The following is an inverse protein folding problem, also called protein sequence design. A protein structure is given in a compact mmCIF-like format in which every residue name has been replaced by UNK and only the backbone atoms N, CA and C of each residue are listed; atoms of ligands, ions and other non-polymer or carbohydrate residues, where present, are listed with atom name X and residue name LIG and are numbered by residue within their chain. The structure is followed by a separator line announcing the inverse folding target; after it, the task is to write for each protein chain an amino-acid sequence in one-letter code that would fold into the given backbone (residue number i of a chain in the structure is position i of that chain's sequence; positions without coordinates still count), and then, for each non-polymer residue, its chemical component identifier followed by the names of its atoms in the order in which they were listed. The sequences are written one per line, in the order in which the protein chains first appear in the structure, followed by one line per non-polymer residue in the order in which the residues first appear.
data_IF_256544616423
#
_entry.id   IF_256544616423
#
_cell.length_a   1.000
_cell.length_b   1.000
_cell.length_c   1.000
_cell.angle_alpha   90.00
_cell.angle_beta   90.00
_cell.angle_gamma   90.00
#
_symmetry.space_group_name_H-M   'P 1'
#
loop_
_entity.id
_entity.type
_entity.pdbx_description
1 polymer ?
#
# COMPACT_ATOMS: atom_id res chain seq x y z
N UNK A 1 -5.97 8.15 19.12
CA UNK A 1 -5.75 7.69 17.69
C UNK A 1 -5.83 8.20 16.71
N UNK A 2 -5.09 8.50 15.44
CA UNK A 2 -5.36 8.79 14.51
C UNK A 2 -5.52 7.82 13.42
N UNK A 3 -6.18 8.11 12.61
CA UNK A 3 -6.16 7.12 10.88
C UNK A 3 -5.90 7.77 10.10
N UNK A 4 -5.17 6.91 9.37
CA UNK A 4 -4.73 7.54 8.00
C UNK A 4 -5.02 6.47 6.54
N UNK A 5 -5.31 7.47 5.41
CA UNK A 5 -5.95 6.76 4.67
C UNK A 5 -4.75 7.21 3.58
N UNK A 6 -4.18 5.63 2.84
CA UNK A 6 -3.42 5.79 1.36
C UNK A 6 -3.62 5.24 0.46
N UNK A 7 -3.47 5.61 -0.59
CA UNK A 7 -4.31 5.06 -1.90
C UNK A 7 -2.83 4.42 -2.07
N UNK A 8 -3.53 3.02 -2.74
CA UNK A 8 -2.97 2.08 -3.61
C UNK A 8 -3.08 2.13 -5.05
N UNK A 9 -2.05 1.21 -5.58
CA UNK A 9 -2.16 0.83 -6.67
C UNK A 9 -2.24 -0.65 -7.30
N UNK A 10 -3.22 -1.04 -7.93
CA UNK A 10 -3.68 -2.09 -7.98
C UNK A 10 -3.45 -3.05 -9.32
N UNK A 11 -2.26 -3.26 -10.33
CA UNK A 11 -2.46 -3.65 -11.61
C UNK A 11 -2.12 -5.13 -11.86
N UNK A 12 -2.36 -5.50 -12.73
CA UNK A 12 -2.39 -6.38 -13.48
C UNK A 12 -0.76 -6.93 -13.99
N UNK A 13 0.35 -8.01 -13.51
CA UNK A 13 1.33 -8.01 -14.10
C UNK A 13 1.45 -9.52 -14.01
N UNK A 14 2.83 -10.09 -14.45
CA UNK A 14 3.36 -11.14 -14.35
C UNK A 14 4.08 -11.72 -13.69
N UNK A 15 4.24 -13.20 -13.12
CA UNK A 15 5.75 -13.66 -12.69
C UNK A 15 6.30 -14.11 -13.36
N UNK A 16 7.69 -14.39 -12.92
CA UNK A 16 8.60 -14.69 -14.00
C UNK A 16 8.59 -15.72 -14.91
N UNK A 17 7.65 -16.85 -14.86
CA UNK A 17 7.35 -18.06 -14.75
C UNK A 17 6.07 -17.74 -15.90
N UNK A 18 6.03 -16.51 -16.39
CA UNK A 18 5.00 -16.04 -17.13
C UNK A 18 3.50 -16.37 -16.48
N UNK A 19 3.23 -16.45 -15.59
CA UNK A 19 1.71 -17.10 -14.92
C UNK A 19 1.13 -15.84 -14.31
N UNK A 20 -0.14 -15.50 -14.67
CA UNK A 20 -0.84 -13.92 -14.42
C UNK A 20 -0.66 -13.70 -12.75
N UNK A 21 -0.76 -12.48 -13.06
CA UNK A 21 -0.70 -12.37 -10.85
C UNK A 21 -0.81 -10.76 -11.20
N UNK A 22 -0.67 -9.92 -9.94
CA UNK A 22 -0.84 -8.43 -9.63
C UNK A 22 0.31 -8.42 -8.87
N UNK A 23 0.46 -7.05 -9.40
CA UNK A 23 1.33 -5.86 -8.45
C UNK A 23 0.41 -5.20 -7.69
N UNK A 24 1.18 -4.50 -6.37
CA UNK A 24 0.33 -3.34 -5.78
C UNK A 24 1.74 -2.71 -5.39
N UNK A 25 1.47 -1.45 -5.29
CA UNK A 25 1.96 -0.33 -3.84
C UNK A 25 1.19 0.51 -3.69
N UNK A 26 1.95 1.74 -3.00
CA UNK A 26 1.55 2.51 -1.94
C UNK A 26 2.58 3.94 -2.60
N UNK A 27 1.77 4.73 -3.65
CA UNK A 27 2.90 5.33 -4.17
C UNK A 27 3.49 6.83 -3.00
N UNK A 28 2.59 6.95 -2.22
CA UNK A 28 3.22 7.95 -0.77
C UNK A 28 4.28 7.26 0.01
N UNK A 29 4.69 5.52 -0.05
CA UNK A 29 5.16 4.95 0.92
C UNK A 29 6.55 4.07 0.04
N UNK A 30 6.44 4.18 -1.63
CA UNK A 30 6.42 3.12 -2.45
C UNK A 30 8.20 3.20 -2.15
N UNK A 31 8.85 4.72 -2.11
CA UNK A 31 10.42 4.57 -1.26
C UNK A 31 10.36 4.09 -0.69
N UNK A 32 9.73 3.73 0.56
CA UNK A 32 10.16 2.70 1.59
C UNK A 32 9.76 1.41 1.37
N UNK A 33 9.32 0.88 0.67
CA UNK A 33 9.41 -0.58 0.26
C UNK A 33 7.40 -0.88 0.44
N UNK A 34 6.61 -0.05 0.11
CA UNK A 34 5.47 -0.32 -0.01
C UNK A 34 4.97 -0.78 -1.06
N UNK A 35 5.55 -2.16 -1.71
CA UNK A 35 5.04 -2.91 -2.66
C UNK A 35 5.35 -4.40 -2.25
N UNK A 36 4.46 -4.92 -2.85
CA UNK A 36 3.77 -6.35 -3.38
C UNK A 36 3.06 -6.77 -4.74
N UNK A 37 3.12 -8.37 -4.18
CA UNK A 37 2.34 -9.24 -5.39
C UNK A 37 1.30 -10.05 -4.70
N UNK A 38 0.23 -10.67 -5.48
CA UNK A 38 -0.54 -11.57 -5.37
C UNK A 38 -0.97 -12.26 -6.52
N UNK A 39 -1.69 -13.56 -6.18
CA UNK A 39 -2.03 -14.41 -7.11
C UNK A 39 -3.39 -13.93 -7.89
N UNK A 40 -3.99 -13.30 -6.86
CA UNK A 40 -5.40 -12.75 -7.43
C UNK A 40 -5.40 -11.10 -6.53
N UNK A 41 -6.45 -10.06 -7.29
CA UNK A 41 -6.79 -8.94 -6.86
C UNK A 41 -7.02 -8.79 -5.79
N UNK A 42 -7.80 -9.53 -4.60
CA UNK A 42 -7.86 -9.42 -3.33
C UNK A 42 -6.66 -9.73 -2.16
N UNK A 43 -5.78 -10.83 -3.03
CA UNK A 43 -4.51 -11.27 -2.26
C UNK A 43 -3.80 -10.06 -2.08
N UNK A 44 -3.27 -9.24 -3.33
CA UNK A 44 -2.81 -8.13 -3.64
C UNK A 44 -3.11 -7.22 -2.33
N UNK A 45 -3.99 -6.86 -2.95
CA UNK A 45 -4.93 -5.44 -1.97
C UNK A 45 -4.49 -6.16 -0.65
N UNK A 46 -4.94 -7.30 -0.04
CA UNK A 46 -4.86 -7.92 1.24
C UNK A 46 -3.21 -8.01 1.75
N UNK A 47 -1.89 -7.95 1.17
CA UNK A 47 -0.96 -7.88 0.83
C UNK A 47 -0.36 -6.65 1.19
N UNK A 48 -0.71 -5.92 0.14
CA UNK A 48 -0.26 -3.93 0.57
C UNK A 48 -1.05 -3.43 1.49
N UNK A 49 -2.15 -3.83 2.15
CA UNK A 49 -2.53 -3.38 3.39
C UNK A 49 -1.57 -3.69 4.55
N UNK A 50 -1.20 -5.23 4.91
CA UNK A 50 -0.14 -5.43 5.51
C UNK A 50 1.25 -4.33 5.72
N UNK A 51 1.67 -4.57 4.23
CA UNK A 51 2.97 -3.65 4.10
C UNK A 51 2.89 -2.38 4.49
N UNK A 52 1.67 -1.61 4.16
CA UNK A 52 1.24 -0.31 4.00
C UNK A 52 2.06 -0.04 6.22
N UNK A 53 0.45 -0.89 6.72
CA UNK A 53 0.63 -0.69 7.85
C UNK A 53 2.13 -1.06 8.71
N UNK A 54 2.76 -2.05 8.09
CA UNK A 54 3.95 -1.93 8.50
C UNK A 54 5.12 -0.93 8.32
N UNK A 55 4.99 0.05 7.16
CA UNK A 55 5.68 1.14 6.91
C UNK A 55 5.33 2.30 7.90
N UNK A 56 4.29 2.24 8.09
CA UNK A 56 3.64 3.28 8.80
C UNK A 56 4.25 3.18 10.29
N UNK A 57 4.03 1.72 10.83
CA UNK A 57 4.58 1.65 12.27
C UNK A 57 5.93 1.62 12.19
N UNK A 58 6.57 1.68 11.48
CA UNK A 58 7.84 2.22 11.64
C UNK A 58 8.66 3.39 11.36
N UNK A 59 7.64 4.24 10.60
CA UNK A 59 7.87 5.64 10.72
C UNK A 59 7.22 6.10 12.17
N UNK A 60 6.21 6.00 12.54
CA UNK A 60 5.53 6.20 13.69
C UNK A 60 7.06 5.43 15.03
N UNK A 61 7.68 4.48 15.25
CA UNK A 61 8.26 4.19 15.90
C UNK A 61 9.60 4.78 15.87
N UNK A 62 10.24 5.62 14.80
CA UNK A 62 11.05 6.34 14.50
C UNK A 62 10.74 7.64 14.87
N UNK A 63 10.02 7.94 15.08
CA UNK A 63 9.56 9.34 15.55
C UNK A 63 9.28 10.27 14.16
N UNK A 64 9.25 9.52 12.48
CA UNK A 64 9.25 10.33 11.24
C UNK A 64 8.08 10.52 10.92
N UNK A 65 7.98 11.59 10.47
CA UNK A 65 6.18 12.48 9.92
C UNK A 65 6.12 11.39 8.69
N UNK A 66 4.87 11.26 8.44
CA UNK A 66 3.86 10.51 7.68
C UNK A 66 3.81 11.25 6.58
N UNK A 67 3.72 11.11 5.80
CA UNK A 67 3.45 11.35 4.53
C UNK A 67 1.91 12.47 4.18
N UNK A 68 2.14 13.28 3.92
CA UNK A 68 0.66 13.80 3.14
C UNK A 68 -0.28 13.45 2.88
N UNK A 69 -1.24 13.60 3.24
CA UNK A 69 -2.48 12.53 2.61
C UNK A 69 -3.50 13.36 1.41
N UNK A 70 -2.82 13.81 0.39
CA UNK A 70 -2.52 14.43 -0.71
C UNK A 70 -3.69 13.17 -1.59
N UNK A 71 -3.22 11.93 -1.11
CA UNK A 71 -3.78 10.68 -1.51
C UNK A 71 -5.20 10.51 -1.32
N UNK A 72 -6.04 11.09 -0.59
CA UNK A 72 -7.23 11.02 0.01
C UNK A 72 -8.55 11.76 -0.98
N UNK A 73 -8.11 12.90 -1.68
CA UNK A 73 -9.00 12.99 -3.10
C UNK A 73 -9.47 12.62 -4.02
N UNK A 74 -8.88 11.22 -4.24
CA UNK A 74 -8.88 10.43 -5.51
C UNK A 74 -9.96 9.43 -5.07
N UNK A 75 -11.45 9.57 -4.46
CA UNK A 75 -12.31 8.55 -4.07
C UNK A 75 -12.25 7.37 -4.66
N UNK A 76 -11.83 7.03 -6.14
CA UNK A 76 -12.11 5.79 -6.76
C UNK A 76 -10.99 4.93 -6.88
N UNK A 77 -9.87 5.48 -6.14
CA UNK A 77 -8.55 4.23 -6.41
C UNK A 77 -8.69 3.67 -4.89
N UNK A 78 -8.68 2.07 -5.41
CA UNK A 78 -8.62 1.26 -3.75
C UNK A 78 -7.12 2.23 -2.65
N UNK A 79 -7.82 2.04 -1.59
CA UNK A 79 -7.27 2.72 -0.23
C UNK A 79 -7.20 1.91 0.96
N UNK A 80 -6.36 2.51 1.75
CA UNK A 80 -5.49 1.25 2.98
C UNK A 80 -5.72 2.34 4.35
N UNK A 81 -6.56 2.11 5.02
CA UNK A 81 -7.03 3.16 6.01
C UNK A 81 -6.00 2.02 7.12
N UNK A 82 -5.03 3.39 7.91
CA UNK A 82 -4.03 2.96 9.19
C UNK A 82 -4.75 3.53 10.49
N UNK A 83 -4.55 2.50 11.20
CA UNK A 83 -4.60 3.69 12.74
C UNK A 83 -3.72 3.60 13.43
N UNK A 84 -3.14 4.95 14.09
CA UNK A 84 -1.66 4.24 14.99
C UNK A 84 -2.53 5.44 15.75
#
# INVERSE_FOLDING_TARGET
MKSYIFKVVVEEDQFEDGRPGYSAYCPALDELGAYTWGETREQALQRIQEAVKLVVDRLVEAGKPLPPDAALLEVESPAVVVTV
#
